data_IF_531145288654
#
_entry.id   IF_531145288654
#
_cell.length_a   1.000
_cell.length_b   1.000
_cell.length_c   1.000
_cell.angle_alpha   90.00
_cell.angle_beta   90.00
_cell.angle_gamma   90.00
#
_symmetry.space_group_name_H-M   'P 1'
#
loop_
_entity.id
_entity.type
_entity.pdbx_description
1 polymer ?
#
# COMPACT_ATOMS: atom_id res chain seq x y z
N UNK A 1 -12.75 9.93 34.87
CA UNK A 1 -12.67 9.38 33.23
C UNK A 1 -11.37 10.20 32.30
N UNK A 2 -10.17 9.40 32.56
CA UNK A 2 -9.10 10.26 31.80
C UNK A 2 -8.92 10.16 30.54
N UNK A 3 -9.03 11.62 29.65
CA UNK A 3 -9.10 11.96 28.33
C UNK A 3 -8.07 11.37 28.22
N UNK A 4 -7.50 10.31 27.19
CA UNK A 4 -5.82 10.03 26.16
C UNK A 4 -5.50 11.05 25.54
N UNK A 5 -4.92 11.12 25.57
CA UNK A 5 -4.30 12.26 24.02
C UNK A 5 -4.48 11.78 23.07
N UNK A 6 -6.21 12.62 22.09
CA UNK A 6 -6.41 11.87 21.09
C UNK A 6 -5.36 12.00 19.67
N UNK A 7 -4.11 12.25 19.80
CA UNK A 7 -3.46 13.16 18.82
C UNK A 7 -2.71 11.50 18.22
N UNK A 8 -2.30 10.20 19.20
CA UNK A 8 -1.35 9.55 18.52
C UNK A 8 -2.34 7.95 18.68
N UNK A 9 -1.92 7.16 17.56
CA UNK A 9 -2.16 5.62 17.53
C UNK A 9 -1.55 4.81 18.57
N UNK A 10 -1.80 4.50 19.19
CA UNK A 10 -0.91 3.61 20.50
C UNK A 10 -0.96 2.43 20.38
N UNK A 11 -1.63 1.32 20.22
CA UNK A 11 -1.65 -0.11 19.57
C UNK A 11 -3.24 -0.70 18.31
N UNK A 12 -2.52 -1.26 17.85
CA UNK A 12 -4.11 -2.07 17.01
C UNK A 12 -5.00 -2.78 17.93
N UNK A 13 -5.43 -2.32 18.58
CA UNK A 13 -6.97 -3.26 18.99
C UNK A 13 -7.25 -4.70 18.40
N UNK A 14 -7.66 -4.65 16.78
CA UNK A 14 -7.55 -5.37 16.24
C UNK A 14 -7.48 -5.40 14.96
N UNK A 15 -7.16 -6.49 14.30
CA UNK A 15 -7.11 -6.72 12.59
C UNK A 15 -8.09 -7.10 11.72
N UNK A 16 -8.44 -6.17 10.59
CA UNK A 16 -9.39 -6.57 9.64
C UNK A 16 -9.41 -7.62 8.99
N UNK A 17 -7.86 -8.91 8.97
CA UNK A 17 -7.79 -9.45 7.91
C UNK A 17 -7.47 -8.72 7.05
N UNK A 18 -7.79 -7.75 6.18
CA UNK A 18 -7.74 -6.58 5.30
C UNK A 18 -6.19 -6.41 5.14
N UNK A 19 -5.25 -6.65 4.26
CA UNK A 19 -3.91 -6.12 3.79
C UNK A 19 -3.93 -4.99 2.88
N UNK A 20 -2.63 -4.36 2.75
CA UNK A 20 -2.18 -3.01 2.32
C UNK A 20 -1.56 -3.08 1.11
N UNK A 21 -1.88 -3.21 -0.04
CA UNK A 21 -0.47 -3.09 -1.28
C UNK A 21 0.07 -2.31 -1.70
N UNK A 22 1.64 -1.70 -1.29
CA UNK A 22 1.73 -0.18 -1.65
C UNK A 22 3.15 -0.50 -2.82
N UNK A 23 2.57 0.36 -3.47
CA UNK A 23 4.12 0.75 -4.97
C UNK A 23 4.56 1.64 -4.74
N UNK A 24 5.59 2.33 -4.80
CA UNK A 24 6.56 3.18 -5.44
C UNK A 24 7.16 3.37 -6.39
N UNK A 25 6.44 4.44 -7.26
CA UNK A 25 7.23 4.14 -8.47
C UNK A 25 8.15 5.70 -8.86
N UNK A 26 9.54 4.94 -8.95
CA UNK A 26 10.68 5.63 -8.97
C UNK A 26 10.52 7.34 -10.70
N UNK A 27 12.00 8.28 -10.24
CA UNK A 27 11.68 9.02 -11.27
C UNK A 27 13.55 8.55 -11.86
N UNK A 28 13.73 8.80 -13.29
CA UNK A 28 12.69 9.47 -14.03
C UNK A 28 12.33 8.19 -14.54
N UNK A 29 10.85 8.64 -14.92
CA UNK A 29 10.03 7.35 -15.35
C UNK A 29 10.45 7.23 -16.37
N UNK A 30 9.93 5.39 -16.87
CA UNK A 30 10.49 4.44 -18.55
C UNK A 30 9.45 5.11 -18.99
N UNK A 31 9.60 4.65 -20.68
CA UNK A 31 8.75 5.15 -21.56
C UNK A 31 7.16 4.58 -21.10
N UNK A 32 7.21 2.78 -20.65
CA UNK A 32 6.25 2.34 -20.62
C UNK A 32 5.64 2.48 -19.17
N UNK A 33 5.51 3.20 -18.48
CA UNK A 33 4.79 3.25 -17.21
C UNK A 33 3.59 2.55 -16.93
N UNK A 34 3.69 1.76 -16.20
CA UNK A 34 2.88 0.44 -15.00
C UNK A 34 1.75 1.51 -14.71
N UNK A 35 1.39 2.41 -14.60
CA UNK A 35 0.58 3.13 -13.59
C UNK A 35 -0.79 2.88 -14.30
N UNK A 36 -1.10 3.46 -15.03
CA UNK A 36 -1.97 2.92 -16.32
C UNK A 36 -2.61 1.71 -16.37
N UNK A 37 -1.72 0.72 -16.61
CA UNK A 37 -2.10 -0.58 -16.22
C UNK A 37 -2.56 -0.98 -14.90
N UNK A 38 -2.37 -0.38 -13.68
CA UNK A 38 -2.45 -0.59 -12.14
C UNK A 38 -3.84 -0.29 -12.28
N UNK A 39 -3.74 1.00 -12.41
CA UNK A 39 -5.31 1.65 -11.89
C UNK A 39 -6.40 1.00 -12.57
N UNK A 40 -5.91 -0.02 -13.73
CA UNK A 40 -7.24 -0.58 -14.31
C UNK A 40 -7.23 -1.58 -13.90
N UNK A 41 -5.77 -2.80 -13.18
CA UNK A 41 -6.28 -3.91 -12.68
C UNK A 41 -7.03 -3.66 -11.18
N UNK A 42 -6.73 -2.53 -10.16
CA UNK A 42 -7.36 -2.26 -9.49
C UNK A 42 -9.00 -2.02 -9.73
N UNK A 43 -9.16 -1.55 -10.73
CA UNK A 43 -10.63 -0.54 -10.77
C UNK A 43 -11.33 -2.34 -11.02
N UNK A 44 -10.65 -2.96 -12.01
CA UNK A 44 -11.26 -4.27 -12.97
C UNK A 44 -11.40 -5.12 -11.61
N UNK A 45 -9.99 -5.50 -10.53
CA UNK A 45 -10.61 -6.03 -9.41
C UNK A 45 -11.29 -5.66 -8.31
N UNK A 46 -12.22 -4.61 -8.36
CA UNK A 46 -13.00 -3.93 -7.41
C UNK A 46 -12.20 -3.49 -6.10
N UNK A 47 -10.79 -3.43 -6.26
CA UNK A 47 -10.09 -3.30 -4.93
C UNK A 47 -10.19 -1.28 -5.01
N UNK A 48 -10.33 -1.08 -3.65
CA UNK A 48 -10.39 0.33 -2.77
C UNK A 48 -8.74 0.72 -3.22
N UNK A 49 -8.35 1.71 -3.63
CA UNK A 49 -7.41 2.03 -3.21
C UNK A 49 -6.69 3.76 -3.45
N UNK A 50 -5.81 4.73 -2.65
CA UNK A 50 -5.27 5.64 -2.27
C UNK A 50 -4.13 6.47 -3.41
N UNK A 51 -4.37 7.58 -3.84
CA UNK A 51 -2.94 8.09 -4.63
C UNK A 51 -2.49 8.88 -3.80
N UNK A 52 -1.24 8.96 -3.45
CA UNK A 52 -0.38 10.40 -3.21
C UNK A 52 0.78 10.95 -4.54
N UNK A 53 -0.08 12.33 -4.77
CA UNK A 53 0.44 12.26 -6.39
C UNK A 53 0.24 11.65 -7.04
N UNK A 54 1.10 11.06 -7.82
CA UNK A 54 1.52 10.42 -8.98
C UNK A 54 2.66 9.41 -8.70
N UNK A 55 3.65 8.99 -7.21
CA UNK A 55 4.34 8.46 -7.64
C UNK A 55 4.15 7.08 -6.62
N UNK A 56 2.88 7.50 -5.31
CA UNK A 56 2.77 6.31 -4.57
C UNK A 56 1.38 6.04 -4.43
N UNK A 57 0.85 4.73 -4.15
CA UNK A 57 -0.33 3.95 -4.21
C UNK A 57 -0.30 3.13 -3.31
N UNK A 58 -1.20 3.57 -2.46
CA UNK A 58 -1.62 2.37 -1.62
C UNK A 58 -3.44 1.68 -2.01
N UNK A 59 -3.27 -0.03 -1.87
CA UNK A 59 -4.51 -0.66 -2.15
C UNK A 59 -4.81 -1.56 -1.51
N UNK A 60 -6.29 -1.05 -1.10
CA UNK A 60 -6.90 -2.29 -0.38
C UNK A 60 -6.72 -3.84 -0.66
N UNK A 61 -6.51 -4.56 0.01
CA UNK A 61 -6.43 -5.92 -0.69
C UNK A 61 -7.17 -6.53 0.61
N UNK A 62 -8.88 -7.01 0.47
CA UNK A 62 -9.82 -8.01 0.93
C UNK A 62 -9.41 -9.89 1.13
N UNK A 63 -9.41 -9.92 2.51
CA UNK A 63 -8.89 -11.55 2.52
C UNK A 63 -9.10 -12.40 1.54
N UNK A 64 -10.64 -12.11 0.92
CA UNK A 64 -10.76 -13.46 -0.19
C UNK A 64 -10.86 -12.95 -1.28
N UNK A 65 -10.14 -11.78 -1.64
CA UNK A 65 -9.07 -11.54 -3.07
C UNK A 65 -8.14 -11.97 -3.52
N UNK A 66 -7.73 -12.55 -4.92
CA UNK A 66 -6.64 -12.38 -5.48
C UNK A 66 -6.11 -11.46 -6.07
N UNK A 67 -4.96 -10.96 -5.29
CA UNK A 67 -3.76 -10.06 -5.60
C UNK A 67 -3.02 -9.65 -6.41
N UNK A 68 -2.63 -10.99 -7.29
CA UNK A 68 -1.76 -11.29 -8.65
C UNK A 68 -2.33 -10.33 -9.84
N UNK A 69 -3.25 -9.63 -9.79
CA UNK A 69 -3.41 -8.80 -11.54
C UNK A 69 -2.81 -7.59 -10.97
N UNK A 70 -2.51 -7.07 -9.57
CA UNK A 70 -1.98 -6.02 -9.13
C UNK A 70 -0.64 -6.40 -9.30
N UNK A 71 -0.10 -7.60 -8.97
CA UNK A 71 1.36 -7.89 -8.87
C UNK A 71 1.98 -7.89 -10.77
N UNK A 72 1.00 -8.38 -11.30
CA UNK A 72 1.22 -8.31 -12.82
C UNK A 72 0.99 -7.40 -13.37
N UNK A 73 0.73 -5.74 -13.05
CA UNK A 73 0.18 -5.01 -13.23
C UNK A 73 2.21 -3.91 -13.25
N UNK A 74 2.35 -4.37 -12.21
CA UNK A 74 3.38 -3.64 -12.06
C UNK A 74 5.12 -4.43 -12.08
N UNK A 75 4.66 -5.80 -12.61
CA UNK A 75 5.96 -6.67 -12.50
C UNK A 75 7.36 -6.34 -13.12
N UNK A 76 7.31 -5.58 -14.51
CA UNK A 76 8.02 -5.18 -15.53
C UNK A 76 8.57 -4.06 -14.63
N UNK A 77 7.94 -3.05 -14.28
CA UNK A 77 8.76 -1.63 -13.69
C UNK A 77 9.87 -2.49 -12.38
N UNK A 78 8.77 -3.24 -11.28
CA UNK A 78 9.92 -3.99 -10.39
C UNK A 78 11.09 -4.57 -10.65
N UNK A 79 11.32 -5.17 -12.11
CA UNK A 79 12.22 -6.00 -12.85
C UNK A 79 13.30 -5.22 -12.74
N UNK A 80 13.09 -4.29 -13.78
CA UNK A 80 13.44 -3.04 -14.37
C UNK A 80 14.10 -2.21 -13.20
N UNK A 81 13.89 -2.31 -11.46
CA UNK A 81 14.37 -1.65 -10.57
C UNK A 81 13.62 0.18 -10.76
N UNK A 82 12.56 0.10 -11.67
CA UNK A 82 11.76 1.69 -11.49
C UNK A 82 10.65 1.61 -10.84
N UNK A 83 10.17 0.86 -10.21
CA UNK A 83 9.10 0.88 -8.74
C UNK A 83 9.77 -0.80 -7.51
N UNK A 84 8.81 0.00 -6.45
CA UNK A 84 9.62 -0.89 -5.21
C UNK A 84 7.77 -0.89 -4.44
N UNK A 85 7.53 -2.36 -4.13
CA UNK A 85 6.45 -2.57 -3.46
C UNK A 85 7.01 -3.11 -2.03
N UNK A 86 5.60 -3.20 -1.26
CA UNK A 86 5.10 -3.92 0.49
C UNK A 86 4.39 -3.37 0.66
N UNK A 87 4.39 -4.51 1.42
CA UNK A 87 2.88 -5.28 2.19
C UNK A 87 3.39 -4.19 3.15
N UNK A 88 2.02 -3.04 3.30
CA UNK A 88 1.88 -2.19 4.59
C UNK A 88 1.91 -2.94 6.28
N UNK A 89 1.91 -4.11 6.08
CA UNK A 89 2.06 -5.11 7.51
C UNK A 89 3.51 -5.72 7.51
N UNK A 90 4.02 -5.43 6.73
CA UNK A 90 5.46 -5.74 7.00
C UNK A 90 6.38 -5.88 7.85
N UNK A 91 5.62 -4.84 8.49
CA UNK A 91 6.63 -4.76 9.77
C UNK A 91 5.57 -4.51 11.10
N UNK A 92 5.81 -5.10 11.79
CA UNK A 92 4.71 -4.79 13.59
C UNK A 92 4.57 -3.14 13.85
N UNK A 93 3.36 -2.71 14.27
CA UNK A 93 2.66 -1.51 14.32
C UNK A 93 3.26 -1.02 15.58
N UNK A 94 4.71 -0.23 15.81
CA UNK A 94 5.00 0.47 16.95
C UNK A 94 4.66 1.58 17.24
N UNK A 95 3.81 1.64 18.86
CA UNK A 95 3.42 3.11 19.03
C UNK A 95 4.56 4.13 19.19
N UNK A 96 3.95 5.03 19.73
CA UNK A 96 4.87 6.58 20.25
C UNK A 96 6.00 5.72 21.15
N UNK A 97 7.19 6.04 21.24
CA UNK A 97 8.59 5.57 22.11
C UNK A 97 7.73 6.23 23.47
N UNK A 98 7.09 5.17 24.64
CA UNK A 98 7.02 6.21 25.54
C UNK A 98 8.23 6.51 26.50
N UNK A 99 9.31 8.28 26.02
CA UNK A 99 9.98 8.14 26.71
C UNK A 99 9.72 9.03 28.16
N UNK A 100 9.81 8.18 29.35
CA UNK A 100 9.34 9.06 30.27
C UNK A 100 10.87 9.81 30.77
#
# INVERSE_FOLDING_TARGET
MEIRDSRFVERVVERSGRRIFRVFFMEPRPSDDSRLVLRNAVQSGGFLSEWSGDRHIAIDIPESSDPSPLFRAVQCEIDAGTAFWEWGDSEPFQGPATSF
#
